data_IF_697641964826
#
_entry.id   IF_697641964826
#
_cell.length_a   1.000
_cell.length_b   1.000
_cell.length_c   1.000
_cell.angle_alpha   90.00
_cell.angle_beta   90.00
_cell.angle_gamma   90.00
#
_symmetry.space_group_name_H-M   'P 1'
#
loop_
_entity.id
_entity.type
_entity.pdbx_description
1 polymer ?
#
# COMPACT_ATOMS: atom_id res chain seq x y z
N UNK A 1 20.36 10.28 34.02
CA UNK A 1 21.21 9.59 32.84
C UNK A 1 20.46 8.55 32.79
N UNK A 2 20.31 8.06 31.46
CA UNK A 2 20.14 6.81 31.04
C UNK A 2 21.15 5.71 31.65
N UNK A 3 20.94 4.76 32.60
CA UNK A 3 22.08 3.86 32.72
C UNK A 3 21.90 2.63 31.73
N UNK A 4 20.95 2.02 30.97
CA UNK A 4 21.32 1.05 30.76
C UNK A 4 20.26 1.27 29.28
N UNK A 5 20.57 0.76 27.84
CA UNK A 5 19.53 1.01 26.95
C UNK A 5 19.50 -0.95 26.58
N UNK A 6 18.46 -1.40 26.54
CA UNK A 6 18.28 -2.73 26.09
C UNK A 6 17.27 -2.65 25.01
N UNK A 7 17.89 -3.38 24.24
CA UNK A 7 17.27 -4.08 22.83
C UNK A 7 16.23 -5.00 22.97
N UNK A 8 15.59 -4.90 22.57
CA UNK A 8 13.80 -5.30 22.06
C UNK A 8 14.84 -6.43 20.83
N UNK A 9 14.31 -7.88 21.22
CA UNK A 9 14.67 -9.19 20.41
C UNK A 9 13.51 -9.93 20.27
N UNK A 10 12.55 -10.24 19.33
CA UNK A 10 13.21 -9.55 17.89
C UNK A 10 13.28 -8.31 17.84
N UNK A 11 14.10 -7.87 16.89
CA UNK A 11 14.07 -6.81 16.36
C UNK A 11 14.19 -6.67 15.03
N UNK A 12 14.11 -5.73 14.12
CA UNK A 12 14.14 -5.53 12.68
C UNK A 12 12.89 -5.06 11.97
N UNK A 13 13.41 -5.05 11.06
CA UNK A 13 12.21 -4.64 9.62
C UNK A 13 11.06 -6.61 9.42
N UNK A 14 9.74 -5.80 9.25
CA UNK A 14 9.07 -7.17 8.46
C UNK A 14 9.63 -7.61 7.21
N UNK A 15 9.29 -9.11 6.74
CA UNK A 15 10.00 -9.60 5.55
C UNK A 15 9.64 -8.53 4.08
N UNK A 16 8.16 -8.37 4.53
CA UNK A 16 7.61 -7.10 3.37
C UNK A 16 8.53 -6.05 3.27
N UNK A 17 9.36 -5.19 4.30
CA UNK A 17 9.74 -4.46 4.03
C UNK A 17 11.65 -4.36 3.80
N UNK A 18 11.73 -5.51 4.17
CA UNK A 18 13.05 -5.98 3.52
C UNK A 18 12.94 -6.04 2.35
N UNK A 19 12.38 -6.95 2.05
CA UNK A 19 11.59 -7.24 0.84
C UNK A 19 11.36 -5.81 -0.78
N UNK A 20 10.80 -5.08 0.08
CA UNK A 20 10.79 -3.87 -0.84
C UNK A 20 11.65 -3.09 -1.30
N UNK A 21 12.92 -3.16 0.02
CA UNK A 21 14.09 -1.96 0.21
C UNK A 21 14.82 -2.71 -1.16
N UNK A 22 15.13 -4.10 -0.87
CA UNK A 22 15.53 -5.19 -2.08
C UNK A 22 15.74 -4.49 -3.30
N UNK A 23 14.22 -4.66 -3.76
CA UNK A 23 13.75 -4.43 -5.39
C UNK A 23 14.22 -3.34 -5.67
N UNK A 24 14.39 -1.81 -4.81
CA UNK A 24 14.52 -0.48 -5.11
C UNK A 24 16.11 -0.69 -5.32
N UNK A 25 17.07 -1.72 -4.53
CA UNK A 25 18.60 -1.56 -4.15
C UNK A 25 19.13 -2.45 -5.96
N UNK A 26 18.17 -3.39 -6.14
CA UNK A 26 18.49 -4.43 -6.70
C UNK A 26 18.27 -3.83 -8.58
N UNK A 27 17.08 -3.06 -8.57
CA UNK A 27 16.59 -1.98 -9.85
C UNK A 27 17.86 -0.81 -9.81
N UNK A 28 18.16 -0.15 -9.12
CA UNK A 28 19.53 0.28 -9.20
C UNK A 28 20.74 0.05 -9.50
N UNK A 29 21.12 -1.35 -9.04
CA UNK A 29 22.12 -2.21 -9.58
C UNK A 29 22.08 -2.56 -10.97
N UNK A 30 21.13 -3.04 -11.67
CA UNK A 30 20.32 -3.65 -13.00
C UNK A 30 20.50 -2.68 -14.00
N UNK A 31 19.55 -1.54 -13.80
CA UNK A 31 19.24 -0.59 -14.59
C UNK A 31 20.13 0.22 -14.77
N UNK A 32 20.82 0.95 -13.65
CA UNK A 32 21.07 2.27 -12.83
C UNK A 32 20.31 3.32 -12.62
N UNK A 33 20.78 4.73 -11.89
CA UNK A 33 19.86 5.77 -11.86
C UNK A 33 19.93 6.46 -12.67
N UNK A 34 18.34 7.16 -12.84
CA UNK A 34 17.61 7.40 -11.98
C UNK A 34 16.67 5.76 -11.66
N UNK A 35 15.69 5.62 -10.37
CA UNK A 35 15.20 4.40 -10.41
C UNK A 35 13.48 5.54 -9.99
N UNK A 36 12.63 5.47 -10.23
CA UNK A 36 11.38 6.45 -9.98
C UNK A 36 10.71 4.86 -8.88
N UNK A 37 10.35 5.97 -7.70
CA UNK A 37 9.50 4.96 -7.21
C UNK A 37 8.27 5.68 -6.43
N UNK A 38 6.92 4.99 -6.55
CA UNK A 38 5.85 5.58 -6.69
C UNK A 38 5.50 5.51 -5.09
N UNK A 39 4.98 6.98 -4.40
CA UNK A 39 5.11 6.80 -2.85
C UNK A 39 6.74 6.50 -2.36
N UNK A 40 6.89 7.26 -0.81
CA UNK A 40 7.60 6.78 -0.14
C UNK A 40 7.69 4.69 -0.23
N UNK A 41 8.75 4.00 -0.37
CA UNK A 41 9.06 2.70 -0.40
C UNK A 41 8.38 1.93 1.06
N UNK A 42 8.27 2.60 1.81
CA UNK A 42 7.73 2.41 3.10
C UNK A 42 7.65 3.61 4.23
N UNK A 43 7.13 4.06 4.90
CA UNK A 43 7.19 4.86 6.11
C UNK A 43 8.23 4.94 6.66
N UNK A 44 9.29 5.32 6.46
CA UNK A 44 10.41 5.12 7.33
C UNK A 44 11.66 5.88 6.33
N UNK A 45 11.65 7.27 7.24
CA UNK A 45 12.26 8.60 6.67
C UNK A 45 14.05 8.06 6.07
N UNK A 46 14.48 7.60 7.09
CA UNK A 46 15.89 6.71 7.26
C UNK A 46 15.52 5.92 5.93
N UNK A 47 15.25 5.14 5.33
CA UNK A 47 15.70 4.01 3.78
C UNK A 47 15.46 4.93 2.72
N UNK A 48 14.46 5.96 3.40
CA UNK A 48 13.62 6.73 1.96
C UNK A 48 15.15 7.73 1.58
N UNK A 49 15.58 8.40 2.83
CA UNK A 49 17.35 9.18 2.28
C UNK A 49 18.10 8.23 1.71
N UNK A 50 18.32 6.85 2.51
CA UNK A 50 19.52 6.19 1.96
C UNK A 50 19.05 5.82 0.51
N UNK A 51 17.82 5.56 0.18
CA UNK A 51 17.86 5.32 -1.11
C UNK A 51 17.81 6.09 -2.17
N UNK A 52 17.41 7.45 -1.63
CA UNK A 52 17.87 8.89 -2.54
C UNK A 52 18.90 9.06 -2.80
N UNK A 53 19.90 8.69 -1.60
CA UNK A 53 21.65 8.78 -2.14
C UNK A 53 21.84 7.83 -3.04
N UNK A 54 21.31 7.07 -2.86
CA UNK A 54 22.31 5.75 -4.53
C UNK A 54 21.23 6.10 -5.54
N UNK A 55 20.15 6.89 -5.68
CA UNK A 55 19.77 7.36 -6.71
C UNK A 55 18.24 6.96 -7.33
N UNK A 56 17.39 6.81 -5.74
CA UNK A 56 16.07 6.80 -6.12
C UNK A 56 15.52 7.64 -6.21
N UNK A 57 14.27 7.97 -6.77
CA UNK A 57 13.41 9.52 -6.92
C UNK A 57 11.92 9.27 -6.64
N UNK A 58 11.76 9.45 -5.58
CA UNK A 58 10.26 9.53 -5.27
C UNK A 58 9.47 10.38 -5.74
N UNK A 59 8.28 9.61 -6.33
CA UNK A 59 7.38 10.52 -6.99
C UNK A 59 5.84 10.48 -6.25
N UNK A 60 4.74 11.15 -6.86
CA UNK A 60 3.60 11.14 -5.96
C UNK A 60 2.57 10.51 -7.73
N UNK A 61 3.02 11.08 -8.73
CA UNK A 61 2.47 11.57 -9.72
C UNK A 61 3.18 10.61 -10.56
N UNK A 62 2.36 9.50 -11.71
CA UNK A 62 3.39 8.77 -13.15
C UNK A 62 3.33 10.05 -13.93
N UNK A 63 2.89 11.22 -13.81
CA UNK A 63 3.10 12.29 -15.06
C UNK A 63 5.32 13.16 -14.36
N UNK A 64 5.17 12.50 -13.37
CA UNK A 64 6.23 12.84 -12.89
C UNK A 64 7.78 12.04 -13.44
N UNK A 65 7.29 11.26 -14.42
CA UNK A 65 8.49 10.08 -14.90
C UNK A 65 8.79 10.27 -15.99
N UNK A 66 10.01 9.97 -16.36
CA UNK A 66 10.09 10.19 -18.13
C UNK A 66 9.85 8.75 -18.88
N UNK A 67 8.76 8.92 -20.13
CA UNK A 67 8.86 7.90 -20.55
C UNK A 67 9.80 6.79 -20.75
N UNK A 68 9.38 5.86 -20.92
CA UNK A 68 10.76 4.40 -20.55
C UNK A 68 11.39 4.15 -19.60
N UNK A 69 10.88 4.93 -18.63
CA UNK A 69 11.81 5.42 -17.36
C UNK A 69 11.32 3.57 -16.23
N UNK A 70 12.17 3.03 -15.57
CA UNK A 70 12.09 2.21 -15.07
C UNK A 70 11.54 2.84 -13.30
N UNK A 71 10.35 2.26 -13.65
CA UNK A 71 9.52 2.40 -11.79
C UNK A 71 8.80 1.22 -10.94
N UNK A 72 8.82 1.95 -9.65
CA UNK A 72 8.64 0.91 -8.66
C UNK A 72 7.85 1.17 -7.96
N UNK A 73 6.67 0.54 -7.97
CA UNK A 73 5.22 0.50 -6.76
C UNK A 73 5.92 -0.11 -5.43
N UNK A 74 5.49 0.86 -4.54
CA UNK A 74 5.58 1.02 -3.28
C UNK A 74 5.38 -0.47 -2.77
N UNK A 75 5.68 -0.77 -1.12
CA UNK A 75 4.93 -1.86 -0.51
C UNK A 75 3.50 -1.64 0.16
N UNK A 76 3.11 -0.38 -0.19
CA UNK A 76 1.66 -0.09 0.52
C UNK A 76 0.69 -0.71 -1.03
N UNK A 77 1.40 -1.16 -2.12
CA UNK A 77 0.42 -1.30 -3.72
C UNK A 77 -0.45 -0.08 -4.71
N UNK A 78 -0.76 -0.28 -5.49
CA UNK A 78 -1.36 0.70 -6.36
C UNK A 78 -2.68 0.68 -6.92
N UNK A 79 -3.63 1.22 -7.46
CA UNK A 79 -5.10 0.83 -7.47
C UNK A 79 -5.08 0.08 -9.29
N UNK A 80 -5.54 -0.09 -9.53
CA UNK A 80 -6.01 -0.65 -10.81
C UNK A 80 -5.35 0.61 -11.75
N UNK A 81 -6.14 1.72 -11.68
CA UNK A 81 -6.30 2.69 -12.54
C UNK A 81 -4.39 3.26 -12.55
N UNK A 82 -3.67 3.53 -11.44
CA UNK A 82 -2.38 3.40 -11.77
C UNK A 82 -1.83 2.16 -12.28
N UNK A 83 -1.82 1.45 -12.09
CA UNK A 83 -1.34 0.04 -12.99
C UNK A 83 -2.04 0.45 -14.58
N UNK A 84 -2.92 0.13 -15.31
CA UNK A 84 -2.91 0.76 -16.44
C UNK A 84 -2.56 1.78 -17.04
N UNK A 85 -2.16 2.96 -15.83
CA UNK A 85 -1.26 4.64 -16.70
C UNK A 85 -0.30 4.15 -16.39
N UNK A 86 0.30 3.28 -15.76
CA UNK A 86 1.64 2.52 -15.94
C UNK A 86 2.59 1.97 -16.92
N UNK A 87 1.40 1.19 -17.88
CA UNK A 87 1.32 0.41 -19.02
C UNK A 87 0.95 0.89 -20.22
N UNK A 88 0.45 1.87 -19.90
CA UNK A 88 -0.07 2.95 -21.14
C UNK A 88 0.75 4.11 -21.56
N UNK A 89 1.75 4.18 -19.95
CA UNK A 89 2.80 5.05 -20.73
C UNK A 89 4.64 4.51 -21.00
N UNK A 90 4.10 2.97 -20.89
CA UNK A 90 5.09 2.18 -20.89
C UNK A 90 6.33 1.99 -20.28
N UNK A 91 6.03 2.06 -19.31
CA UNK A 91 7.43 2.16 -17.68
C UNK A 91 7.80 0.53 -18.15
N UNK A 92 9.12 0.50 -17.61
CA UNK A 92 9.28 -1.16 -16.85
C UNK A 92 8.91 -0.65 -15.64
N UNK A 93 7.62 -1.81 -14.97
CA UNK A 93 7.49 -2.02 -13.73
C UNK A 93 8.02 -3.15 -12.84
N UNK A 94 8.36 -2.62 -11.54
CA UNK A 94 8.60 -3.51 -10.50
C UNK A 94 7.63 -3.10 -9.87
N UNK A 95 7.20 -4.22 -9.33
CA UNK A 95 6.62 -4.13 -8.05
C UNK A 95 6.44 -4.73 -6.63
N UNK A 96 6.73 -3.92 -5.88
CA UNK A 96 7.15 -4.15 -4.77
C UNK A 96 6.40 -4.24 -3.39
N UNK A 97 4.90 -4.16 -3.82
CA UNK A 97 3.57 -4.58 -3.24
C UNK A 97 3.87 -5.60 -2.14
N UNK A 98 3.34 -5.52 -0.37
CA UNK A 98 4.04 -6.62 0.24
C UNK A 98 3.04 -7.44 -0.20
N UNK A 99 3.33 -9.01 -0.03
CA UNK A 99 2.82 -10.26 -0.57
C UNK A 99 1.00 -9.73 0.57
N UNK A 100 1.23 -9.39 1.98
CA UNK A 100 -0.15 -9.77 2.43
C UNK A 100 -1.09 -8.56 1.93
N UNK A 101 -0.15 -7.01 1.31
CA UNK A 101 -1.53 -6.78 0.89
C UNK A 101 -1.87 -6.83 -0.44
N UNK A 102 -1.24 -7.14 -1.09
CA UNK A 102 -1.35 -8.25 -2.37
C UNK A 102 -2.20 -9.09 -2.26
N UNK A 103 -2.50 -10.17 -1.17
CA UNK A 103 -3.41 -10.74 -0.75
C UNK A 103 -4.65 -10.41 -0.25
N UNK A 104 -4.62 -9.11 -0.01
CA UNK A 104 -6.02 -8.51 0.52
C UNK A 104 -6.42 -8.01 -0.81
N UNK A 105 -5.92 -7.19 -1.60
CA UNK A 105 -6.12 -7.37 -3.08
C UNK A 105 -6.94 -8.26 -3.77
N UNK A 106 -6.38 -9.62 -3.86
CA UNK A 106 -6.82 -10.56 -4.58
C UNK A 106 -7.93 -10.92 -3.99
N UNK A 107 -8.48 -10.67 -2.80
CA UNK A 107 -9.62 -11.63 -1.98
C UNK A 107 -10.36 -10.59 -2.27
N UNK A 108 -10.54 -9.04 -2.11
CA UNK A 108 -11.37 -7.53 -2.30
C UNK A 108 -11.72 -8.04 -4.05
N UNK A 109 -11.18 -8.32 -4.91
CA UNK A 109 -11.06 -8.38 -6.13
C UNK A 109 -12.19 -9.51 -6.43
N UNK A 110 -11.87 -10.97 -5.90
CA UNK A 110 -12.26 -12.16 -5.96
C UNK A 110 -13.91 -11.66 -5.19
N UNK A 111 -13.77 -11.84 -3.94
CA UNK A 111 -15.41 -11.77 -3.16
C UNK A 111 -16.44 -10.36 -4.03
N UNK A 112 -15.72 -9.61 -4.63
CA UNK A 112 -16.95 -9.01 -5.41
C UNK A 112 -17.36 -8.99 -6.77
N UNK A 113 -16.88 -9.99 -7.27
CA UNK A 113 -17.17 -10.95 -8.01
C UNK A 113 -18.18 -11.86 -7.78
N UNK A 114 -18.52 -11.92 -6.16
CA UNK A 114 -19.48 -12.92 -5.90
C UNK A 114 -20.25 -12.02 -5.48
N UNK A 115 -19.98 -11.00 -5.39
CA UNK A 115 -21.21 -9.89 -5.34
C UNK A 115 -20.92 -9.33 -3.79
N UNK A 116 -20.11 -9.81 -3.17
CA UNK A 116 -19.69 -8.71 -1.73
C UNK A 116 -19.57 -6.92 -1.98
N UNK A 117 -19.71 -6.60 -1.20
CA UNK A 117 -19.57 -4.89 -1.06
C UNK A 117 -18.56 -4.85 0.16
N UNK A 118 -17.99 -3.86 0.21
CA UNK A 118 -16.75 -3.99 1.19
C UNK A 118 -16.63 -2.74 2.69
N UNK A 119 -16.57 -2.69 3.98
CA UNK A 119 -16.00 -1.89 4.43
C UNK A 119 -14.55 -1.81 4.69
N UNK A 120 -13.66 -0.50 4.53
CA UNK A 120 -12.57 -0.55 4.61
C UNK A 120 -12.03 0.19 5.55
N UNK A 121 -11.82 -0.82 6.48
CA UNK A 121 -10.97 0.80 7.93
C UNK A 121 -9.95 1.32 7.49
N UNK A 122 -9.54 2.01 7.58
CA UNK A 122 -7.99 2.62 7.08
C UNK A 122 -7.99 4.20 7.42
N UNK A 123 -7.46 5.03 7.15
CA UNK A 123 -7.17 6.26 7.32
C UNK A 123 -6.89 6.81 5.41
N UNK A 124 -7.66 7.86 5.20
CA UNK A 124 -8.29 8.88 4.46
C UNK A 124 -6.77 9.24 3.75
N UNK A 125 -6.41 8.76 2.51
CA UNK A 125 -5.27 9.83 2.07
C UNK A 125 -3.90 8.38 2.30
N UNK A 126 -4.21 7.78 2.93
CA UNK A 126 -3.00 6.86 2.88
C UNK A 126 -3.23 5.84 2.10
N UNK A 127 -1.80 5.52 1.16
CA UNK A 127 -1.41 4.88 0.33
C UNK A 127 -1.90 3.35 -0.09
N UNK A 128 -1.84 2.57 0.94
CA UNK A 128 -2.49 1.46 0.88
C UNK A 128 -3.86 1.02 1.31
N UNK A 129 -4.96 2.25 1.43
CA UNK A 129 -6.15 2.68 1.31
C UNK A 129 -6.48 2.77 -0.20
N UNK A 130 -5.96 3.65 -0.54
CA UNK A 130 -6.10 3.98 -1.96
C UNK A 130 -5.67 3.34 -2.59
N UNK A 131 -4.67 2.34 -2.88
CA UNK A 131 -4.35 1.00 -3.07
C UNK A 131 -5.68 -0.18 -3.09
N UNK A 132 -5.84 -0.13 -1.78
CA UNK A 132 -6.91 -1.33 -1.85
C UNK A 132 -8.58 -0.85 -2.36
N UNK A 133 -8.57 0.27 -1.84
CA UNK A 133 -9.98 0.46 -2.87
C UNK A 133 -9.93 0.42 -3.90
N UNK A 134 -8.99 1.10 -4.97
CA UNK A 134 -8.60 1.22 -5.86
C UNK A 134 -8.68 -0.06 -7.09
N UNK A 135 -8.75 -1.27 -6.12
CA UNK A 135 -9.16 -2.57 -6.90
C UNK A 135 -10.35 -2.48 -7.32
N UNK A 136 -11.59 -1.86 -6.90
CA UNK A 136 -12.61 -2.04 -7.42
C UNK A 136 -13.42 -0.39 -8.20
N UNK A 137 -14.12 -0.34 -9.21
CA UNK A 137 -14.85 0.67 -9.68
C UNK A 137 -15.47 1.67 -8.44
N UNK A 138 -16.38 0.36 -7.67
CA UNK A 138 -17.60 0.32 -7.01
C UNK A 138 -17.45 -0.24 -5.59
N UNK A 139 -18.44 -0.15 -4.91
CA UNK A 139 -18.81 -1.31 -3.75
C UNK A 139 -17.72 -1.70 -2.49
N UNK A 140 -16.77 -0.67 -2.15
CA UNK A 140 -15.76 0.07 -1.27
C UNK A 140 -16.02 1.35 -0.54
N UNK A 141 -16.55 0.93 0.93
CA UNK A 141 -16.91 2.41 1.22
C UNK A 141 -15.23 2.54 2.77
N UNK A 142 -14.48 3.16 2.42
CA UNK A 142 -14.09 3.52 3.77
C UNK A 142 -14.43 4.28 5.34
N UNK A 143 -13.89 3.34 5.97
CA UNK A 143 -14.44 3.85 7.54
C UNK A 143 -13.38 3.92 8.36
N UNK A 144 -13.27 5.30 8.80
CA UNK A 144 -12.09 5.88 9.63
C UNK A 144 -13.19 5.70 11.41
N UNK A 145 -13.99 5.92 11.40
CA UNK A 145 -14.66 5.92 12.86
C UNK A 145 -15.78 4.95 12.26
N UNK A 146 -15.98 4.58 14.16
CA UNK A 146 -17.68 3.78 14.24
C UNK A 146 -18.78 4.42 13.59
N UNK A 147 -18.87 6.09 13.68
CA UNK A 147 -19.85 6.55 13.02
C UNK A 147 -19.94 6.24 11.55
N UNK A 148 -19.39 5.94 10.89
CA UNK A 148 -19.04 6.12 9.63
C UNK A 148 -19.58 4.70 9.19
N UNK A 149 -19.83 3.37 9.54
CA UNK A 149 -20.46 2.38 9.86
C UNK A 149 -21.96 2.23 9.56
N UNK A 150 -22.55 3.53 9.91
CA UNK A 150 -24.72 3.24 10.00
C UNK A 150 -24.62 4.13 8.58
N UNK A 151 -23.52 4.73 8.17
CA UNK A 151 -23.52 6.06 6.72
C UNK A 151 -23.01 5.02 5.63
N UNK A 152 -22.59 3.93 5.95
CA UNK A 152 -21.57 3.16 4.65
C UNK A 152 -22.92 3.18 4.02
N UNK A 153 -22.47 3.30 2.36
CA UNK A 153 -24.23 3.02 1.78
C UNK A 153 -24.36 1.66 0.61
N UNK A 154 -24.26 0.85 1.90
CA UNK A 154 -24.41 -0.59 1.29
C UNK A 154 -25.45 -1.24 0.80
N UNK A 155 -25.14 -1.74 -0.31
CA UNK A 155 -27.11 -2.38 -0.71
C UNK A 155 -27.31 -3.59 -0.30
N UNK A 156 -26.18 -4.16 0.47
CA UNK A 156 -26.90 -5.42 0.55
C UNK A 156 -26.29 -6.16 1.65
N UNK A 157 -26.35 -6.26 3.20
CA UNK A 157 -25.79 -6.22 4.46
C UNK A 157 -25.78 -7.30 4.79
N UNK A 158 -26.05 -8.55 3.99
CA UNK A 158 -25.93 -9.87 4.03
C UNK A 158 -24.56 -10.34 3.24
N UNK A 159 -24.12 -9.67 2.07
CA UNK A 159 -22.88 -9.22 1.51
C UNK A 159 -21.98 -8.69 1.71
N UNK A 160 -21.76 -8.50 2.72
CA UNK A 160 -20.39 -7.43 3.46
C UNK A 160 -19.31 -7.96 3.82
N UNK A 161 -17.80 -7.30 3.17
CA UNK A 161 -17.10 -7.88 3.77
C UNK A 161 -16.08 -6.74 4.53
N UNK A 162 -15.26 -7.42 5.83
CA UNK A 162 -14.62 -6.07 6.25
C UNK A 162 -13.25 -6.14 5.99
N UNK A 163 -12.29 -5.16 5.39
CA UNK A 163 -10.88 -5.11 5.20
C UNK A 163 -10.41 -4.19 5.51
N UNK A 164 -9.36 -4.66 6.20
CA UNK A 164 -8.26 -3.09 6.80
C UNK A 164 -6.77 -3.07 6.02
N UNK A 165 -6.69 -1.70 6.85
CA UNK A 165 -5.44 -1.58 6.49
C UNK A 165 -4.47 -2.03 7.13
N UNK A 166 -3.41 -2.50 6.69
CA UNK A 166 -2.43 -3.64 7.25
C UNK A 166 -1.71 -3.05 8.89
N UNK A 167 -1.58 -1.89 8.52
CA UNK A 167 -0.76 -1.16 9.83
C UNK A 167 -1.57 -1.08 10.95
N UNK A 168 -2.79 -1.01 10.95
CA UNK A 168 -3.77 -0.73 11.97
C UNK A 168 -3.36 -1.52 13.21
N UNK A 169 -3.78 -1.85 14.65
CA UNK A 169 -4.30 -2.44 15.54
C UNK A 169 -5.34 -3.08 15.62
N UNK A 170 -5.19 -4.07 16.48
CA UNK A 170 -6.47 -5.26 16.59
C UNK A 170 -7.59 -3.63 17.54
N UNK A 171 -6.59 -3.07 18.55
CA UNK A 171 -7.50 -2.74 19.06
C UNK A 171 -7.87 -1.20 18.85
N UNK A 172 -7.38 -0.46 17.74
CA UNK A 172 -8.08 0.87 16.95
C UNK A 172 -9.27 0.10 15.93
N UNK A 173 -9.18 -1.07 15.70
CA UNK A 173 -10.06 -1.91 14.60
C UNK A 173 -11.19 -2.59 15.20
N UNK A 174 -11.30 -2.82 17.15
CA UNK A 174 -12.08 -3.57 17.74
C UNK A 174 -13.16 -2.92 17.91
N UNK A 175 -13.20 -1.73 18.13
CA UNK A 175 -14.72 -0.89 18.13
C UNK A 175 -15.81 -0.78 16.83
N UNK A 176 -14.82 -0.55 15.90
CA UNK A 176 -15.48 -0.58 14.44
C UNK A 176 -16.03 -2.13 14.25
N UNK A 177 -15.24 -2.98 14.45
CA UNK A 177 -15.54 -4.55 14.05
C UNK A 177 -16.90 -5.10 14.91
N UNK A 178 -16.96 -4.58 15.89
CA UNK A 178 -18.16 -4.42 16.89
C UNK A 178 -19.51 -4.11 16.64
N UNK A 179 -19.48 -3.10 15.95
CA UNK A 179 -20.93 -2.33 14.91
C UNK A 179 -21.54 -2.89 14.21
#
# INVERSE_FOLDING_TARGET
MLDEIVLAEPRGFCAGVDRAIEIVERALVKFGAPIYVRHEIVHNTYVVNDLKVIGAIFIEELSEVPPGATLVFSAHGVSQAVRHEAAERGFSVFDATCPLVTKVHVEVAKLHREGYEFLMIGHKGHPEVEGTMGQLYDGIYLIEHVADVAHAPVKNAERVAVVTQTTLSVDDTAEILAE
#
